data_IF_663474233126
#
_entry.id   IF_663474233126
#
_cell.length_a   1.000
_cell.length_b   1.000
_cell.length_c   1.000
_cell.angle_alpha   90.00
_cell.angle_beta   90.00
_cell.angle_gamma   90.00
#
_symmetry.space_group_name_H-M   'P 1'
#
loop_
_entity.id
_entity.type
_entity.pdbx_description
1 polymer ?
#
# COMPACT_ATOMS: atom_id res chain seq x y z
N UNK A 1 7.46 -2.45 -17.32
CA UNK A 1 6.37 -2.35 -15.39
C UNK A 1 7.72 -2.77 -14.63
N UNK A 2 8.44 -2.01 -13.13
CA UNK A 2 9.84 -2.50 -12.64
C UNK A 2 9.21 -2.94 -10.95
N UNK A 3 9.49 -4.39 -10.75
CA UNK A 3 9.28 -5.09 -9.44
C UNK A 3 10.50 -4.47 -9.19
N UNK A 4 10.40 -4.13 -7.68
CA UNK A 4 11.66 -4.22 -6.80
C UNK A 4 11.50 -4.91 -5.28
N UNK A 5 12.34 -5.70 -5.31
CA UNK A 5 12.36 -6.68 -4.65
C UNK A 5 13.24 -5.63 -3.51
N UNK A 6 12.44 -5.22 -2.00
CA UNK A 6 12.63 -5.25 -0.68
C UNK A 6 13.31 -5.88 0.65
N UNK A 7 14.11 -5.61 1.18
CA UNK A 7 14.53 -6.51 2.51
C UNK A 7 13.42 -6.21 3.45
N UNK A 8 12.82 -5.38 3.47
CA UNK A 8 11.51 -4.80 4.53
C UNK A 8 10.88 -3.62 4.16
N UNK A 9 9.49 -3.89 4.40
CA UNK A 9 8.50 -2.98 4.23
C UNK A 9 7.86 -2.36 5.46
N UNK A 10 8.12 -1.13 5.62
CA UNK A 10 7.58 -0.45 7.38
C UNK A 10 6.10 -0.17 6.84
N UNK A 11 5.17 -0.60 7.78
CA UNK A 11 3.84 0.32 7.28
C UNK A 11 3.57 1.17 8.93
N UNK A 12 3.23 2.34 8.95
CA UNK A 12 3.09 3.08 9.96
C UNK A 12 1.36 3.93 9.66
N UNK A 13 0.87 4.05 10.82
CA UNK A 13 -0.60 4.80 10.89
C UNK A 13 0.11 6.39 10.80
N UNK A 14 -1.06 7.26 9.90
CA UNK A 14 -0.34 8.23 9.77
C UNK A 14 -0.94 9.12 11.09
N UNK A 15 -1.99 8.93 11.76
CA UNK A 15 -2.81 9.43 12.62
C UNK A 15 -1.85 8.90 13.97
N UNK A 16 -0.63 7.80 14.16
CA UNK A 16 -0.18 7.89 15.15
C UNK A 16 1.32 6.64 14.90
N UNK A 17 2.08 7.92 14.43
CA UNK A 17 3.24 7.18 13.86
C UNK A 17 3.74 6.22 14.49
N UNK A 18 3.79 6.07 16.05
CA UNK A 18 4.24 4.94 16.43
C UNK A 18 3.71 3.83 16.29
N UNK A 19 2.37 3.81 15.57
CA UNK A 19 1.82 2.09 15.53
C UNK A 19 1.99 1.98 14.39
N UNK A 20 3.27 0.51 14.66
CA UNK A 20 4.32 0.38 13.17
C UNK A 20 3.89 -1.11 13.19
N UNK A 21 3.99 -1.67 11.75
CA UNK A 21 4.44 -3.12 11.90
C UNK A 21 5.33 -2.87 10.51
N UNK A 22 6.94 -3.99 10.68
CA UNK A 22 7.43 -4.42 9.60
C UNK A 22 7.49 -5.57 8.99
N UNK A 23 7.54 -5.69 7.60
CA UNK A 23 7.71 -7.23 7.08
C UNK A 23 9.11 -7.26 6.45
N UNK A 24 9.88 -7.86 7.17
CA UNK A 24 11.18 -8.55 6.98
C UNK A 24 11.47 -9.66 5.24
N UNK A 25 10.32 -9.74 5.28
CA UNK A 25 10.34 -11.27 4.35
C UNK A 25 10.33 -10.86 2.83
N UNK A 26 11.18 -10.54 2.09
CA UNK A 26 11.75 -10.35 0.54
C UNK A 26 10.08 -9.36 -0.10
N UNK A 27 9.76 -8.27 0.71
CA UNK A 27 9.03 -7.57 -0.26
C UNK A 27 8.99 -7.53 -1.09
N UNK A 28 8.09 -7.77 -2.42
CA UNK A 28 7.78 -6.73 -3.34
C UNK A 28 7.26 -5.89 -3.87
N UNK A 29 7.42 -4.52 -4.26
CA UNK A 29 6.78 -3.09 -4.65
C UNK A 29 6.80 -3.30 -5.91
N UNK A 30 5.83 -3.11 -6.60
CA UNK A 30 5.19 -2.86 -7.86
C UNK A 30 5.03 -1.79 -8.02
N UNK A 31 5.45 -0.48 -8.89
CA UNK A 31 4.56 0.90 -8.97
C UNK A 31 4.10 0.82 -10.47
N UNK A 32 3.12 0.85 -10.39
CA UNK A 32 2.16 0.94 -11.15
C UNK A 32 1.31 2.84 -11.52
N UNK A 33 2.59 3.40 -13.02
CA UNK A 33 1.52 5.07 -12.68
C UNK A 33 0.58 4.73 -13.64
N UNK A 34 -0.42 5.94 -13.00
CA UNK A 34 -1.58 6.23 -14.80
C UNK A 34 -0.72 7.01 -15.04
N UNK A 35 -1.00 7.19 -16.45
CA UNK A 35 -0.59 7.96 -17.75
C UNK A 35 -1.62 9.75 -17.10
N UNK A 36 -0.57 10.06 -17.04
CA UNK A 36 -1.42 12.18 -16.89
C UNK A 36 -2.41 12.67 -18.07
N UNK A 37 -3.32 12.67 -17.11
CA UNK A 37 -4.50 13.01 -17.38
C UNK A 37 -5.39 12.11 -17.51
N UNK A 38 -6.72 11.91 -16.42
CA UNK A 38 -7.12 11.12 -16.83
C UNK A 38 -8.54 11.75 -16.00
N UNK A 39 -9.87 11.69 -17.22
CA UNK A 39 -11.20 12.54 -16.76
C UNK A 39 -11.91 11.02 -16.65
N UNK A 40 -12.72 11.68 -15.00
CA UNK A 40 -13.26 10.22 -14.63
C UNK A 40 -15.03 11.02 -14.62
N UNK A 41 -15.25 10.06 -15.54
CA UNK A 41 -16.82 10.36 -15.88
C UNK A 41 -17.99 9.35 -14.89
N UNK A 42 -18.49 10.17 -14.21
CA UNK A 42 -19.53 9.29 -12.63
C UNK A 42 -20.77 9.00 -13.74
N UNK A 43 -21.49 7.83 -13.02
CA UNK A 43 -22.78 7.40 -13.67
C UNK A 43 -23.91 8.60 -13.76
N UNK A 44 -23.53 9.46 -13.29
CA UNK A 44 -24.19 10.83 -12.77
C UNK A 44 -23.81 11.48 -13.84
N UNK A 45 -23.07 11.81 -14.80
CA UNK A 45 -22.87 13.13 -15.88
C UNK A 45 -22.07 13.64 -15.04
N UNK A 46 -21.24 13.65 -13.53
CA UNK A 46 -20.08 14.93 -13.17
C UNK A 46 -18.60 14.02 -13.86
N UNK A 47 -18.00 14.99 -14.19
CA UNK A 47 -16.85 15.21 -14.64
C UNK A 47 -15.81 15.48 -13.31
N UNK A 48 -14.51 14.60 -13.21
CA UNK A 48 -13.73 15.19 -12.06
C UNK A 48 -12.08 15.26 -13.40
N UNK A 49 -12.10 16.31 -13.58
CA UNK A 49 -11.03 16.75 -14.40
C UNK A 49 -9.64 16.62 -13.03
N UNK A 50 -8.73 15.69 -13.17
CA UNK A 50 -7.74 15.39 -12.54
C UNK A 50 -6.50 15.78 -13.32
N UNK A 51 -6.46 17.22 -13.04
CA UNK A 51 -5.37 18.76 -13.72
C UNK A 51 -3.87 18.47 -12.92
N UNK A 52 -3.69 17.86 -11.59
CA UNK A 52 -2.57 18.01 -10.38
C UNK A 52 -1.30 17.45 -11.23
N UNK A 53 0.00 17.10 -11.13
CA UNK A 53 1.00 16.43 -11.58
C UNK A 53 1.59 15.06 -10.33
N UNK A 54 -0.09 14.86 -9.77
CA UNK A 54 0.20 13.64 -8.57
C UNK A 54 0.25 12.37 -9.95
N UNK A 55 1.13 11.86 -10.44
CA UNK A 55 0.47 9.99 -10.70
C UNK A 55 -0.02 9.44 -9.81
N UNK A 56 -1.34 8.95 -10.10
CA UNK A 56 -1.57 7.95 -8.89
C UNK A 56 -0.70 6.85 -9.22
N UNK A 57 -0.17 6.55 -8.20
CA UNK A 57 0.80 5.27 -7.90
C UNK A 57 -0.09 4.23 -7.42
N UNK A 58 -0.21 2.91 -7.64
CA UNK A 58 -0.89 2.08 -6.84
C UNK A 58 0.28 0.93 -7.11
N UNK A 59 0.60 0.82 -5.98
CA UNK A 59 1.81 -0.19 -5.31
C UNK A 59 1.26 -1.24 -4.69
N UNK A 60 1.32 -2.27 -5.45
CA UNK A 60 1.22 -3.48 -5.08
C UNK A 60 2.50 -4.31 -4.13
N UNK A 61 2.36 -4.68 -2.94
CA UNK A 61 2.80 -4.88 -2.11
C UNK A 61 2.45 -6.27 -1.88
N UNK A 62 3.75 -7.29 -2.50
CA UNK A 62 3.61 -8.63 -1.88
C UNK A 62 4.40 -9.06 -0.53
N UNK A 63 3.72 -9.51 0.19
CA UNK A 63 4.15 -9.94 1.63
C UNK A 63 4.28 -11.47 2.04
N UNK A 64 4.90 -12.47 2.09
CA UNK A 64 4.92 -13.26 2.22
C UNK A 64 5.70 -13.79 3.49
N UNK A 65 5.30 -15.11 4.19
CA UNK A 65 5.00 -15.64 5.48
C UNK A 65 5.04 -14.25 6.25
N UNK A 66 3.85 -13.86 6.30
CA UNK A 66 2.92 -12.79 7.59
C UNK A 66 2.68 -14.20 8.64
N UNK A 67 3.30 -13.27 9.68
CA UNK A 67 2.41 -14.36 10.68
C UNK A 67 1.24 -13.70 11.11
N UNK A 68 0.49 -14.71 12.27
CA UNK A 68 -1.05 -14.20 12.44
C UNK A 68 -1.20 -12.89 12.71
N UNK A 69 -0.32 -12.55 13.84
CA UNK A 69 -0.32 -11.06 14.32
C UNK A 69 0.19 -10.31 13.14
N UNK A 70 0.73 -10.10 12.26
CA UNK A 70 0.77 -9.02 11.28
C UNK A 70 -0.64 -9.66 10.44
N UNK A 71 -1.52 -10.49 10.21
CA UNK A 71 -2.29 -10.46 9.15
C UNK A 71 -3.59 -9.75 10.02
N UNK A 72 -3.60 -9.96 11.46
CA UNK A 72 -4.65 -9.47 12.25
C UNK A 72 -4.13 -8.06 12.44
N UNK A 73 -2.75 -7.15 12.23
CA UNK A 73 -2.46 -6.21 12.17
C UNK A 73 -2.97 -5.74 10.88
N UNK A 74 -3.23 -5.72 9.48
CA UNK A 74 -3.12 -5.86 8.40
C UNK A 74 -4.99 -5.43 8.58
N UNK A 75 -5.87 -6.60 9.08
CA UNK A 75 -7.13 -6.19 9.15
C UNK A 75 -7.64 -5.14 9.69
N UNK A 76 -7.21 -4.66 10.91
CA UNK A 76 -7.38 -3.90 11.65
C UNK A 76 -7.75 -2.79 11.16
N UNK A 77 -6.40 -2.15 10.03
CA UNK A 77 -5.46 -1.44 9.75
C UNK A 77 -6.24 -0.88 8.09
N UNK A 78 -7.10 -1.77 7.92
CA UNK A 78 -7.76 -1.67 6.38
C UNK A 78 -8.37 -0.32 5.72
N UNK A 79 -8.43 0.17 4.77
CA UNK A 79 -8.95 1.25 4.94
C UNK A 79 -8.30 3.01 5.64
N UNK A 80 -7.16 2.56 6.25
CA UNK A 80 -6.73 3.67 7.36
C UNK A 80 -5.89 4.13 6.50
N UNK A 81 -4.95 5.18 6.35
CA UNK A 81 -3.79 6.37 5.98
C UNK A 81 -2.64 5.58 6.55
N UNK A 82 -1.91 4.83 5.62
CA UNK A 82 -0.32 4.34 6.20
C UNK A 82 0.90 5.07 5.48
N UNK A 83 2.00 5.62 5.95
CA UNK A 83 2.85 5.65 5.87
C UNK A 83 3.79 4.27 5.79
N UNK A 84 3.84 3.88 4.22
CA UNK A 84 4.64 3.07 3.92
C UNK A 84 6.39 3.48 3.62
N UNK A 85 7.05 3.02 3.96
CA UNK A 85 8.37 3.04 3.95
C UNK A 85 9.23 1.55 3.89
N UNK A 86 9.88 1.83 2.73
CA UNK A 86 10.92 0.95 2.23
C UNK A 86 12.36 0.58 2.84
N UNK A 87 13.13 -0.04 2.87
CA UNK A 87 14.28 -0.59 3.11
C UNK A 87 15.66 0.96 2.21
N UNK A 88 15.14 1.03 1.23
CA UNK A 88 15.65 2.40 0.46
C UNK A 88 15.49 3.46 0.69
N UNK A 89 14.85 3.55 1.91
CA UNK A 89 14.35 5.42 2.21
C UNK A 89 13.30 5.95 1.63
N UNK A 90 12.55 5.35 0.71
CA UNK A 90 11.26 5.84 -0.04
C UNK A 90 10.31 5.87 0.83
N UNK A 91 9.34 6.59 1.24
CA UNK A 91 8.21 6.94 1.53
C UNK A 91 7.03 6.57 0.46
N UNK A 92 5.89 6.67 1.28
CA UNK A 92 4.36 6.35 0.34
C UNK A 92 3.36 6.85 1.36
N UNK A 93 2.48 7.61 0.86
CA UNK A 93 1.27 7.52 1.73
C UNK A 93 -0.03 6.89 1.12
N UNK A 94 -0.49 5.66 1.59
CA UNK A 94 -1.20 5.13 0.55
C UNK A 94 -2.46 4.34 1.98
N UNK A 95 -3.60 3.88 1.53
CA UNK A 95 -4.46 3.17 1.52
C UNK A 95 -4.63 1.82 0.93
N UNK A 96 -4.67 0.28 1.63
CA UNK A 96 -5.50 -0.47 1.24
C UNK A 96 -6.73 -0.78 1.60
N UNK A 97 -7.36 -1.29 0.67
CA UNK A 97 -9.11 -1.73 1.00
C UNK A 97 -9.80 -3.07 0.79
N UNK A 98 -8.47 -4.03 0.19
CA UNK A 98 -8.14 -5.43 0.37
C UNK A 98 -7.83 -6.00 0.88
N UNK A 99 -7.79 -7.20 1.50
CA UNK A 99 -6.51 -8.32 2.16
C UNK A 99 -6.78 -9.52 1.79
N UNK A 100 -5.92 -9.96 0.52
CA UNK A 100 -5.98 -11.04 -0.07
C UNK A 100 -4.77 -11.88 0.63
N UNK A 101 -4.99 -12.90 1.72
CA UNK A 101 -4.62 -13.48 2.37
C UNK A 101 -4.69 -15.45 1.58
N UNK A 102 -3.15 -15.67 1.76
CA UNK A 102 -3.27 -17.22 1.02
C UNK A 102 -2.57 -18.31 2.23
N UNK A 103 -3.34 -18.27 3.04
CA UNK A 103 -2.74 -19.41 4.03
C UNK A 103 -2.02 -20.80 3.44
N UNK A 104 -0.84 -21.12 4.07
CA UNK A 104 -0.11 -22.41 3.66
C UNK A 104 -1.01 -23.39 4.61
N UNK A 105 -1.30 -24.67 3.79
CA UNK A 105 -2.00 -25.70 4.94
C UNK A 105 -0.79 -26.09 5.60
N UNK A 106 0.23 -25.91 6.14
CA UNK A 106 1.41 -26.76 6.79
C UNK A 106 1.83 -25.93 7.84
N UNK A 107 1.92 -24.18 7.24
CA UNK A 107 2.67 -23.12 7.99
C UNK A 107 1.41 -22.89 8.79
N UNK A 108 1.85 -21.93 9.81
CA UNK A 108 1.37 -20.96 10.33
C UNK A 108 1.62 -19.74 9.96
N UNK A 109 1.98 -19.10 8.70
CA UNK A 109 2.58 -18.30 8.07
C UNK A 109 1.39 -18.47 6.67
N UNK A 110 1.00 -17.14 6.41
CA UNK A 110 0.32 -17.24 5.02
C UNK A 110 0.86 -15.74 3.75
N UNK A 111 0.72 -15.92 2.53
CA UNK A 111 0.87 -15.18 1.91
C UNK A 111 0.25 -14.08 1.59
N UNK A 112 0.46 -12.43 1.91
CA UNK A 112 -0.72 -11.65 1.68
C UNK A 112 0.02 -10.73 0.29
N UNK A 113 -1.14 -9.74 -0.28
CA UNK A 113 -0.73 -9.25 -1.57
C UNK A 113 -1.71 -8.43 -1.25
N UNK A 114 -0.85 -6.77 -0.85
CA UNK A 114 -1.93 -5.88 -0.72
C UNK A 114 -1.80 -4.99 -2.12
N UNK A 115 -2.60 -4.30 -1.91
CA UNK A 115 -2.64 -3.10 -3.34
C UNK A 115 -3.19 -1.90 -2.73
N UNK A 116 -1.99 -1.15 -2.17
CA UNK A 116 -1.69 0.20 -1.73
C UNK A 116 -1.57 1.47 -3.05
N UNK A 117 -3.14 2.02 -2.84
CA UNK A 117 -3.79 3.35 -3.81
C UNK A 117 -2.76 4.46 -2.66
N UNK A 118 -1.75 4.82 -3.24
CA UNK A 118 -1.16 6.07 -2.87
C UNK A 118 -2.62 7.64 -2.98
N UNK A 119 -2.25 7.94 -1.63
CA UNK A 119 -2.84 9.21 -1.47
C UNK A 119 -1.97 10.70 -1.57
N UNK A 120 -2.43 11.30 -2.36
CA UNK A 120 -1.74 12.48 -2.56
C UNK A 120 -1.46 13.32 -0.97
N UNK A 121 -0.55 13.20 -0.42
CA UNK A 121 -0.69 13.47 1.16
C UNK A 121 0.22 14.86 1.14
N UNK A 122 -0.11 16.44 1.91
CA UNK A 122 0.38 17.39 1.53
C UNK A 122 0.93 17.21 3.69
N UNK A 123 2.11 17.58 3.54
CA UNK A 123 2.13 18.27 4.61
C UNK A 123 2.66 19.62 4.86
N UNK A 124 1.84 20.50 4.68
CA UNK A 124 2.15 21.71 5.15
C UNK A 124 2.71 21.95 6.37
N UNK A 125 4.00 22.52 5.95
CA UNK A 125 4.59 23.33 7.66
C UNK A 125 4.69 24.35 7.76
#
# INVERSE_FOLDING_TARGET
MAKVKLRTLWLNLAATPEVRQSFPHMASLQVNTARKGEVRTYTTGRMRSITKVGRAHTLTASLPACTREQIDWLAKHQGELLCVRDDRGRKFWAVFFDLPVEEHPYNQEANVSLILNEVTHSEAV
#
